data_IF_500902703719
#
_entry.id   IF_500902703719
#
_cell.length_a   1.000
_cell.length_b   1.000
_cell.length_c   1.000
_cell.angle_alpha   90.00
_cell.angle_beta   90.00
_cell.angle_gamma   90.00
#
_symmetry.space_group_name_H-M   'P 1'
#
loop_
_entity.id
_entity.type
_entity.pdbx_description
1 polymer ?
#
# COMPACT_ATOMS: atom_id res chain seq x y z
N UNK A 1 -19.64 24.10 47.33
CA UNK A 1 -20.75 25.43 47.23
C UNK A 1 -20.05 26.22 46.25
N UNK A 2 -20.49 26.50 44.89
CA UNK A 2 -20.55 27.77 44.77
C UNK A 2 -21.38 27.50 43.32
N UNK A 3 -22.42 27.93 42.96
CA UNK A 3 -22.82 28.08 41.54
C UNK A 3 -23.06 29.17 40.81
N UNK A 4 -22.39 29.72 39.94
CA UNK A 4 -22.28 30.65 39.41
C UNK A 4 -22.76 30.15 37.44
N UNK A 5 -23.86 30.86 38.11
CA UNK A 5 -25.31 31.28 36.71
C UNK A 5 -25.02 31.92 36.10
N UNK A 6 -25.00 31.67 34.70
CA UNK A 6 -24.54 32.46 33.73
C UNK A 6 -26.02 33.25 32.69
N UNK A 7 -26.25 34.47 32.89
CA UNK A 7 -27.53 34.61 32.21
C UNK A 7 -27.70 34.90 30.58
N UNK A 8 -28.88 34.10 30.08
CA UNK A 8 -28.84 34.40 29.30
C UNK A 8 -29.73 35.84 28.38
N UNK A 9 -28.91 36.52 27.72
CA UNK A 9 -29.22 37.71 26.89
C UNK A 9 -30.24 37.31 26.11
N UNK A 10 -31.23 37.72 25.63
CA UNK A 10 -32.50 37.57 24.74
C UNK A 10 -31.97 38.89 24.09
N UNK A 11 -31.51 39.31 22.90
CA UNK A 11 -31.57 40.52 21.66
C UNK A 11 -33.11 40.13 20.69
N UNK A 12 -33.89 41.06 21.07
CA UNK A 12 -34.89 41.16 20.06
C UNK A 12 -34.74 41.62 18.49
N UNK A 13 -35.25 40.99 17.60
CA UNK A 13 -35.45 41.63 16.32
C UNK A 13 -35.76 42.72 16.08
N UNK A 14 -34.99 43.63 14.87
CA UNK A 14 -34.96 44.91 14.71
C UNK A 14 -35.76 44.41 13.38
N UNK A 15 -36.93 45.43 12.82
CA UNK A 15 -37.57 45.27 11.93
C UNK A 15 -36.92 46.11 10.43
N UNK A 16 -36.83 45.84 9.64
CA UNK A 16 -36.33 47.17 8.65
C UNK A 16 -37.57 46.67 7.32
N UNK A 17 -38.20 47.37 7.68
CA UNK A 17 -38.84 48.25 6.23
C UNK A 17 -38.59 47.88 4.68
N UNK A 18 -39.73 47.00 4.04
CA UNK A 18 -39.55 47.03 2.47
C UNK A 18 -38.91 47.98 1.82
N UNK A 19 -37.96 48.07 0.81
CA UNK A 19 -37.95 48.80 -0.34
C UNK A 19 -38.33 47.89 -1.50
N UNK A 20 -39.37 48.20 -2.53
CA UNK A 20 -39.73 47.09 -3.70
C UNK A 20 -37.84 48.20 -4.47
N UNK A 21 -37.50 47.62 -5.44
CA UNK A 21 -36.68 47.59 -6.08
C UNK A 21 -37.08 46.52 -7.62
N UNK A 22 -38.19 46.94 -8.35
CA UNK A 22 -38.24 45.97 -9.69
C UNK A 22 -37.02 46.46 -10.32
N UNK A 23 -35.82 44.81 -10.32
CA UNK A 23 -34.88 45.10 -11.48
C UNK A 23 -34.77 43.70 -12.42
N UNK A 24 -34.98 44.26 -13.62
CA UNK A 24 -34.79 43.24 -14.45
C UNK A 24 -34.08 41.65 -14.38
N UNK A 25 -34.57 40.37 -15.00
CA UNK A 25 -34.30 39.20 -14.80
C UNK A 25 -33.51 39.34 -15.29
N UNK A 26 -31.91 38.90 -15.08
CA UNK A 26 -31.45 37.74 -15.96
C UNK A 26 -30.90 36.47 -15.86
N UNK A 27 -31.70 35.53 -16.14
CA UNK A 27 -31.71 34.60 -15.88
C UNK A 27 -30.06 33.65 -16.45
N UNK A 28 -29.49 33.96 -15.63
CA UNK A 28 -27.97 32.93 -15.72
C UNK A 28 -28.36 31.70 -15.80
N UNK A 29 -28.25 30.94 -16.71
CA UNK A 29 -28.54 29.47 -16.90
C UNK A 29 -26.79 29.07 -16.65
N UNK A 30 -26.81 28.46 -15.52
CA UNK A 30 -25.55 28.43 -14.92
C UNK A 30 -25.65 26.29 -15.26
N UNK A 31 -24.98 26.09 -15.92
CA UNK A 31 -24.56 24.79 -16.13
C UNK A 31 -24.02 24.37 -14.93
N UNK A 32 -24.39 23.66 -13.56
CA UNK A 32 -23.56 23.00 -12.88
C UNK A 32 -23.01 21.80 -13.56
N UNK A 33 -22.18 21.86 -13.52
CA UNK A 33 -21.12 20.63 -14.37
C UNK A 33 -21.11 19.80 -12.83
N UNK A 34 -22.17 18.57 -12.64
CA UNK A 34 -22.03 17.96 -11.60
C UNK A 34 -20.73 16.88 -11.86
N UNK A 35 -19.60 17.22 -11.37
CA UNK A 35 -18.79 16.56 -11.07
C UNK A 35 -19.43 15.54 -10.20
N UNK A 36 -19.65 14.57 -10.85
CA UNK A 36 -19.76 12.56 -9.86
C UNK A 36 -18.70 12.27 -9.76
N UNK A 37 -18.34 12.19 -8.73
CA UNK A 37 -17.43 11.26 -7.64
C UNK A 37 -17.50 10.07 -8.73
N UNK A 38 -16.23 9.45 -9.35
CA UNK A 38 -16.25 8.43 -9.73
C UNK A 38 -15.91 6.93 -8.89
N UNK A 39 -16.78 6.37 -9.20
CA UNK A 39 -17.02 5.52 -7.78
C UNK A 39 -15.38 4.82 -7.43
N UNK A 40 -15.10 5.01 -6.21
CA UNK A 40 -13.81 4.60 -6.05
C UNK A 40 -13.58 3.00 -5.96
N UNK A 41 -13.52 2.40 -6.90
CA UNK A 41 -13.73 0.85 -7.18
C UNK A 41 -12.56 0.38 -6.25
N UNK A 42 -12.82 -0.55 -5.05
CA UNK A 42 -11.62 -1.25 -4.33
C UNK A 42 -11.08 -1.99 -5.61
N UNK A 43 -9.97 -2.37 -5.30
CA UNK A 43 -8.92 -2.98 -6.45
C UNK A 43 -9.52 -4.44 -6.38
N UNK A 44 -9.61 -5.18 -7.45
CA UNK A 44 -10.12 -6.53 -7.49
C UNK A 44 -9.07 -7.58 -7.18
N UNK A 45 -8.98 -7.96 -5.93
CA UNK A 45 -8.62 -9.01 -5.70
C UNK A 45 -7.73 -10.46 -5.97
N UNK A 46 -8.88 -10.66 -6.94
CA UNK A 46 -8.54 -12.12 -7.85
C UNK A 46 -7.68 -11.31 -9.02
N UNK A 47 -7.62 -9.89 -9.40
CA UNK A 47 -6.53 -9.87 -10.10
C UNK A 47 -4.98 -9.37 -9.82
N UNK A 48 -5.33 -9.06 -8.48
CA UNK A 48 -4.07 -8.05 -7.57
C UNK A 48 -3.01 -9.99 -7.60
N UNK A 49 -4.15 -11.23 -6.97
CA UNK A 49 -3.66 -12.86 -7.12
C UNK A 49 -2.98 -12.93 -7.71
N UNK A 50 -3.34 -13.18 -9.39
CA UNK A 50 -3.06 -13.38 -10.29
C UNK A 50 -1.81 -12.91 -11.10
N UNK A 51 -1.64 -11.43 -11.11
CA UNK A 51 -0.40 -10.60 -11.53
C UNK A 51 0.77 -10.73 -10.52
N UNK A 52 0.76 -10.48 -9.23
CA UNK A 52 1.64 -11.29 -8.13
C UNK A 52 2.24 -12.39 -7.91
N UNK A 53 1.68 -13.30 -8.97
CA UNK A 53 1.54 -14.74 -9.26
C UNK A 53 2.79 -14.46 -10.54
N UNK A 54 2.19 -13.65 -11.37
CA UNK A 54 3.09 -13.70 -12.86
C UNK A 54 4.59 -13.55 -12.67
N UNK A 55 5.64 -13.93 -13.32
CA UNK A 55 6.95 -13.89 -13.17
C UNK A 55 7.61 -12.25 -13.07
N UNK A 56 6.81 -11.80 -14.06
CA UNK A 56 6.65 -10.41 -13.94
C UNK A 56 5.21 -9.33 -14.19
N UNK A 57 5.09 -8.58 -12.97
CA UNK A 57 3.87 -8.45 -13.11
C UNK A 57 3.84 -6.98 -13.79
N UNK A 58 5.42 -6.05 -13.37
CA UNK A 58 5.79 -4.71 -14.39
C UNK A 58 5.53 -4.98 -15.87
N UNK A 59 6.18 -6.26 -16.33
CA UNK A 59 6.03 -6.51 -17.85
C UNK A 59 4.74 -6.65 -18.45
N UNK A 60 3.55 -7.18 -17.41
CA UNK A 60 2.14 -7.33 -17.99
C UNK A 60 1.26 -6.13 -18.01
N UNK A 61 1.14 -5.35 -19.10
CA UNK A 61 0.55 -3.90 -18.97
C UNK A 61 -0.76 -4.02 -18.43
N UNK A 62 -1.64 -5.13 -18.05
CA UNK A 62 -3.08 -5.00 -17.44
C UNK A 62 -2.93 -5.34 -15.86
N UNK A 63 -1.39 -5.51 -15.23
CA UNK A 63 -1.01 -6.12 -14.10
C UNK A 63 -0.59 -4.58 -13.15
N UNK A 64 -0.19 -3.75 -14.50
CA UNK A 64 0.92 -2.25 -13.68
C UNK A 64 -0.59 -1.39 -13.22
N UNK A 65 -1.34 -0.93 -13.42
CA UNK A 65 -2.78 -0.16 -12.81
C UNK A 65 -2.65 -0.69 -11.34
N UNK A 66 -3.70 -1.85 -11.64
CA UNK A 66 -4.01 -2.47 -10.34
C UNK A 66 -3.29 -2.76 -9.05
N UNK A 67 -1.61 -3.41 -9.73
CA UNK A 67 -0.90 -3.43 -8.48
C UNK A 67 -0.06 -1.97 -7.95
N UNK A 68 -0.15 -0.86 -8.87
CA UNK A 68 0.11 0.61 -8.21
C UNK A 68 -1.09 0.94 -7.64
N UNK A 69 -2.23 0.71 -8.04
CA UNK A 69 -3.23 1.03 -7.01
C UNK A 69 -3.46 0.35 -5.67
N UNK A 70 -3.04 -1.06 -5.71
CA UNK A 70 -3.09 -1.58 -4.46
C UNK A 70 -1.96 -1.14 -3.65
N UNK A 71 -1.10 -0.90 -3.66
CA UNK A 71 0.10 -0.45 -3.29
C UNK A 71 -0.14 1.26 -2.56
N UNK A 72 -0.96 2.12 -3.50
CA UNK A 72 -1.33 3.01 -2.79
C UNK A 72 -2.63 3.21 -1.83
N UNK A 73 -2.98 2.12 -1.94
CA UNK A 73 -3.96 1.91 -1.31
C UNK A 73 -3.62 1.84 0.45
N UNK A 74 -2.75 0.37 0.08
CA UNK A 74 -2.55 -0.16 1.27
C UNK A 74 -1.39 1.17 2.39
N UNK A 75 -0.44 1.97 1.12
CA UNK A 75 -0.42 3.39 2.04
C UNK A 75 -1.19 4.17 2.59
N UNK A 76 -1.82 4.19 2.14
CA UNK A 76 -3.59 5.14 3.11
C UNK A 76 -4.07 4.02 4.27
N UNK A 77 -3.56 2.73 4.90
CA UNK A 77 -4.32 1.60 5.52
C UNK A 77 -5.48 1.42 4.98
N UNK A 78 -5.95 1.09 4.01
CA UNK A 78 -6.74 0.22 3.22
C UNK A 78 -6.46 -0.87 3.71
N UNK A 79 -7.86 -1.59 3.73
CA UNK A 79 -7.60 -3.35 3.81
C UNK A 79 -6.90 -3.90 2.69
N UNK A 80 -6.46 -4.90 2.80
CA UNK A 80 -5.70 -5.76 1.46
C UNK A 80 -7.21 -6.58 0.88
N UNK A 81 -7.30 -6.50 -0.29
CA UNK A 81 -8.34 -6.90 -1.15
C UNK A 81 -8.00 -8.66 -1.19
N UNK A 82 -8.89 -9.38 -0.63
CA UNK A 82 -8.78 -10.98 -1.19
C UNK A 82 -9.53 -11.58 -2.22
N UNK A 83 -9.30 -12.48 -2.65
CA UNK A 83 -9.83 -12.91 -4.07
C UNK A 83 -10.89 -14.13 -3.67
N UNK A 84 -11.86 -14.00 -3.33
CA UNK A 84 -13.30 -14.53 -2.99
C UNK A 84 -13.82 -16.10 -3.64
N UNK A 85 -13.08 -15.82 -4.88
CA UNK A 85 -13.10 -17.17 -6.12
C UNK A 85 -11.78 -17.98 -6.24
N UNK A 86 -10.56 -17.55 -5.61
CA UNK A 86 -9.70 -17.97 -5.26
C UNK A 86 -9.82 -20.19 -5.07
N UNK A 87 -9.42 -20.56 -6.05
CA UNK A 87 -9.45 -22.33 -6.02
C UNK A 87 -8.91 -22.32 -4.74
N UNK A 88 -9.20 -23.46 -3.87
CA UNK A 88 -8.13 -24.12 -2.42
C UNK A 88 -6.98 -24.19 -2.52
N UNK A 89 -6.22 -23.67 -1.46
CA UNK A 89 -4.83 -23.27 -1.39
C UNK A 89 -4.03 -22.12 -2.45
N UNK A 90 -5.03 -21.18 -2.90
CA UNK A 90 -4.53 -20.18 -3.60
C UNK A 90 -5.16 -18.81 -2.68
N UNK A 91 -4.36 -17.99 -2.09
CA UNK A 91 -4.33 -16.66 -1.30
C UNK A 91 -3.27 -16.25 -1.69
N UNK A 92 -3.55 -14.42 -1.37
CA UNK A 92 -2.61 -13.62 -1.08
C UNK A 92 -3.05 -13.27 0.27
N UNK A 93 -1.85 -12.43 0.90
CA UNK A 93 -1.91 -11.72 2.31
C UNK A 93 -1.16 -10.61 2.08
N UNK A 94 -1.21 -10.00 3.15
CA UNK A 94 0.07 -8.93 3.18
C UNK A 94 0.22 -8.45 4.82
N UNK A 95 1.67 -8.23 4.87
CA UNK A 95 2.33 -8.08 5.96
C UNK A 95 3.05 -6.40 6.26
N UNK A 96 3.06 -6.07 7.23
CA UNK A 96 3.93 -4.68 7.51
C UNK A 96 5.32 -5.04 7.59
N UNK A 97 6.38 -4.54 6.80
CA UNK A 97 7.79 -5.06 7.42
C UNK A 97 8.47 -3.84 8.18
N UNK A 98 7.18 -4.15 9.81
CA UNK A 98 7.80 -2.95 10.98
C UNK A 98 9.22 -4.24 11.33
N UNK A 99 9.45 -4.82 11.60
CA UNK A 99 10.50 -5.90 12.44
C UNK A 99 11.87 -6.28 11.58
N UNK A 100 12.75 -6.56 11.96
CA UNK A 100 14.07 -7.35 11.11
C UNK A 100 13.80 -8.64 10.47
N UNK A 101 12.70 -9.22 11.46
CA UNK A 101 12.11 -10.45 10.80
C UNK A 101 11.52 -10.76 9.76
N UNK A 102 10.94 -9.69 9.24
CA UNK A 102 10.13 -9.68 8.12
C UNK A 102 10.91 -9.17 6.76
N UNK A 103 12.49 -8.29 7.26
CA UNK A 103 12.93 -7.65 6.08
C UNK A 103 13.93 -8.42 5.65
N UNK A 104 13.95 -8.39 4.15
CA UNK A 104 15.23 -9.64 3.66
C UNK A 104 16.50 -8.71 4.00
N UNK A 105 17.94 -9.24 4.18
CA UNK A 105 19.01 -8.34 4.91
C UNK A 105 19.48 -7.49 3.70
N UNK A 106 19.36 -7.92 2.49
CA UNK A 106 19.80 -6.69 1.50
C UNK A 106 18.80 -5.67 1.23
N UNK A 107 17.61 -5.42 2.45
CA UNK A 107 17.10 -3.89 2.30
C UNK A 107 17.04 -3.87 3.56
N UNK A 108 17.70 -4.70 4.62
CA UNK A 108 17.55 -4.00 5.96
C UNK A 108 18.91 -3.00 5.91
N UNK A 109 18.64 -1.72 6.79
CA UNK A 109 19.61 -0.77 7.00
C UNK A 109 19.92 -0.61 8.35
N UNK A 110 20.97 -1.26 8.85
CA UNK A 110 21.15 -0.71 10.40
C UNK A 110 21.60 0.38 10.62
N UNK A 111 21.13 1.38 11.87
CA UNK A 111 21.42 2.69 12.42
C UNK A 111 22.52 2.28 13.87
N UNK A 112 23.50 2.56 14.44
CA UNK A 112 23.59 2.66 15.91
C UNK A 112 23.01 3.88 16.20
N UNK A 113 22.76 3.81 17.49
CA UNK A 113 21.99 4.51 18.88
C UNK A 113 22.11 4.35 19.69
N UNK A 114 21.87 5.42 20.98
CA UNK A 114 22.16 4.71 22.19
C UNK A 114 21.80 4.00 23.15
N UNK A 115 20.58 3.66 22.57
CA UNK A 115 20.15 2.20 23.07
C UNK A 115 20.25 0.86 22.42
N UNK A 116 21.43 1.32 21.48
CA UNK A 116 21.26 -0.41 20.67
C UNK A 116 21.13 -0.02 19.39
N UNK A 117 21.53 -0.42 18.47
CA UNK A 117 21.02 -1.15 16.89
C UNK A 117 19.71 -0.92 16.21
N UNK A 118 19.37 0.01 15.26
CA UNK A 118 18.11 0.52 15.00
C UNK A 118 17.93 0.04 13.86
N UNK A 119 17.10 -1.23 13.44
CA UNK A 119 16.87 -1.69 11.97
C UNK A 119 15.48 -1.11 10.83
N UNK A 120 15.92 -0.65 9.84
CA UNK A 120 15.42 0.13 9.05
C UNK A 120 15.21 -0.55 7.59
N UNK A 121 13.43 -1.27 6.99
CA UNK A 121 13.46 -1.52 5.88
C UNK A 121 13.45 -0.86 4.62
N UNK A 122 13.92 -1.33 3.63
CA UNK A 122 13.92 -0.22 2.05
C UNK A 122 11.91 -0.87 1.86
N UNK A 123 11.77 -1.63 2.52
CA UNK A 123 10.12 -1.82 2.02
C UNK A 123 9.28 -1.56 3.05
N UNK A 124 7.97 -1.04 2.63
CA UNK A 124 7.42 -0.78 3.85
C UNK A 124 5.96 -2.02 4.09
N UNK A 125 6.53 -3.03 3.40
CA UNK A 125 5.33 -3.98 3.30
C UNK A 125 5.88 -5.36 2.66
N UNK A 126 5.42 -6.57 2.44
CA UNK A 126 5.42 -7.65 2.06
C UNK A 126 3.64 -8.36 1.64
N UNK A 127 3.87 -8.47 0.51
CA UNK A 127 2.60 -9.10 0.04
C UNK A 127 2.70 -10.48 -0.49
N UNK A 128 2.52 -11.63 0.07
CA UNK A 128 3.03 -13.16 -0.30
C UNK A 128 1.83 -14.09 -0.24
N UNK A 129 1.95 -14.59 -1.78
CA UNK A 129 0.89 -15.15 -2.26
C UNK A 129 1.40 -16.67 -1.87
N UNK A 130 -0.05 -17.78 -1.99
CA UNK A 130 0.24 -18.91 -2.54
C UNK A 130 -0.30 -19.53 -3.07
N UNK A 131 0.01 -20.48 -3.92
CA UNK A 131 -0.53 -21.65 -4.90
C UNK A 131 -0.69 -22.95 -4.31
N UNK A 132 -1.55 -23.44 -4.48
CA UNK A 132 -2.37 -24.85 -4.00
C UNK A 132 -1.36 -25.14 -1.87
N UNK A 133 -1.00 -24.02 -1.82
CA UNK A 133 -0.74 -24.54 -0.31
C UNK A 133 0.43 -23.96 -0.01
N UNK A 134 1.19 -24.00 -1.22
CA UNK A 134 2.73 -23.69 -0.91
C UNK A 134 2.71 -22.33 -1.05
N UNK A 135 3.77 -21.70 -0.47
CA UNK A 135 4.21 -20.51 -0.61
C UNK A 135 5.10 -20.30 -2.67
N UNK A 136 4.38 -19.33 -2.84
CA UNK A 136 4.65 -19.38 -4.06
C UNK A 136 5.68 -18.31 -4.74
N UNK A 137 5.16 -16.77 -4.19
CA UNK A 137 6.41 -15.53 -4.45
C UNK A 137 5.88 -14.37 -2.89
N UNK A 138 6.44 -13.59 -2.80
CA UNK A 138 6.47 -12.78 -1.65
C UNK A 138 7.01 -10.95 -2.58
N UNK A 139 6.23 -9.95 -2.82
CA UNK A 139 6.03 -9.16 -3.21
C UNK A 139 6.26 -8.07 -2.42
N UNK A 140 8.00 -7.89 -2.14
CA UNK A 140 8.15 -6.47 -1.30
C UNK A 140 7.70 -5.06 -1.40
N UNK A 141 7.27 -4.49 -1.09
CA UNK A 141 6.72 -2.82 -1.46
C UNK A 141 7.36 -2.03 -1.10
N UNK A 142 6.94 -0.30 -1.04
CA UNK A 142 7.19 0.93 -0.36
C UNK A 142 6.72 1.79 -1.10
N UNK A 143 5.82 2.84 0.14
CA UNK A 143 5.29 3.74 0.00
C UNK A 143 5.18 4.52 -1.56
N UNK A 144 6.49 4.69 -1.66
CA UNK A 144 7.02 5.06 -3.02
C UNK A 144 6.89 4.73 -4.11
N UNK A 145 6.05 3.32 -4.16
CA UNK A 145 6.01 2.59 -5.16
C UNK A 145 6.89 1.72 -5.91
N UNK A 146 8.20 1.58 -5.15
CA UNK A 146 9.08 0.75 -5.44
C UNK A 146 8.78 -1.13 -5.13
N UNK A 147 8.96 -1.59 -5.49
CA UNK A 147 9.01 -3.22 -5.70
C UNK A 147 9.87 -3.96 -6.24
N UNK A 148 9.87 -5.32 -5.18
CA UNK A 148 10.55 -6.69 -5.70
C UNK A 148 10.18 -7.85 -5.36
N UNK A 149 10.29 -8.57 -6.34
CA UNK A 149 9.23 -10.49 -6.03
C UNK A 149 10.70 -10.87 -5.68
N UNK A 150 10.38 -11.72 -4.55
CA UNK A 150 10.77 -12.88 -4.23
C UNK A 150 10.09 -14.42 -4.49
N UNK A 151 10.67 -14.81 -5.56
CA UNK A 151 10.20 -16.54 -5.68
C UNK A 151 10.82 -17.36 -4.78
N UNK A 152 9.41 -18.61 -4.32
CA UNK A 152 9.84 -20.10 -4.15
C UNK A 152 11.06 -20.47 -5.13
N UNK A 153 11.47 -21.36 -4.60
CA UNK A 153 12.61 -22.39 -5.58
C UNK A 153 11.74 -23.08 -6.78
N UNK A 154 10.40 -23.38 -5.59
CA UNK A 154 9.17 -24.49 -6.74
C UNK A 154 8.72 -23.55 -7.81
N UNK A 155 8.29 -22.38 -7.69
CA UNK A 155 7.71 -21.26 -7.92
C UNK A 155 8.61 -20.94 -9.05
N UNK A 156 10.16 -20.76 -9.37
CA UNK A 156 11.16 -20.52 -10.24
C UNK A 156 11.10 -21.60 -10.86
N UNK A 157 11.20 -22.76 -10.71
CA UNK A 157 10.89 -24.27 -11.74
C UNK A 157 10.11 -24.01 -12.23
N UNK A 158 8.82 -23.74 -11.65
CA UNK A 158 7.51 -23.88 -12.53
C UNK A 158 7.24 -22.54 -13.86
N UNK A 159 8.12 -21.61 -13.65
CA UNK A 159 7.97 -19.74 -13.82
C UNK A 159 9.04 -20.25 -15.06
N UNK A 160 9.82 -21.12 -14.81
CA UNK A 160 11.12 -21.17 -16.21
C UNK A 160 11.87 -19.86 -16.12
N UNK A 161 11.38 -18.33 -16.33
CA UNK A 161 11.79 -17.00 -15.89
C UNK A 161 11.29 -16.15 -15.40
N UNK A 162 11.71 -15.21 -14.64
CA UNK A 162 10.94 -14.15 -13.50
C UNK A 162 12.43 -12.84 -13.65
N UNK A 163 11.58 -12.08 -12.77
CA UNK A 163 12.32 -10.43 -12.62
C UNK A 163 13.19 -11.51 -11.83
N UNK A 164 14.67 -11.26 -11.37
CA UNK A 164 15.50 -11.95 -11.00
C UNK A 164 16.21 -10.43 -9.77
N UNK A 165 15.48 -9.51 -10.50
CA UNK A 165 16.07 -8.58 -9.01
C UNK A 165 16.31 -8.60 -7.69
N UNK A 166 15.34 -8.98 -6.97
CA UNK A 166 15.53 -9.86 -5.90
C UNK A 166 16.80 -10.61 -5.50
N UNK A 167 17.23 -11.61 -6.45
CA UNK A 167 18.06 -12.65 -6.36
C UNK A 167 19.51 -11.89 -6.88
N UNK A 168 19.76 -10.91 -7.83
CA UNK A 168 20.93 -10.43 -8.51
C UNK A 168 20.98 -9.29 -7.10
N UNK A 169 20.12 -8.79 -6.13
CA UNK A 169 20.59 -7.68 -4.65
C UNK A 169 20.99 -8.90 -3.62
N UNK A 170 19.95 -9.51 -3.84
CA UNK A 170 20.91 -10.78 -2.61
C UNK A 170 22.34 -11.64 -2.86
N UNK A 171 22.45 -11.41 -3.93
CA UNK A 171 23.97 -11.74 -4.59
C UNK A 171 24.65 -11.02 -4.27
N UNK A 172 24.24 -9.62 -4.49
CA UNK A 172 25.40 -8.20 -4.14
C UNK A 172 25.60 -8.34 -2.95
N UNK A 173 24.61 -7.98 -2.00
CA UNK A 173 24.77 -8.15 -0.34
C UNK A 173 25.72 -9.41 -0.04
N UNK A 174 25.39 -10.61 -0.33
CA UNK A 174 26.35 -11.84 -0.33
C UNK A 174 27.30 -11.17 -0.57
N UNK A 175 28.12 -11.12 -1.39
CA UNK A 175 29.24 -10.85 -2.24
C UNK A 175 29.64 -9.54 -0.95
N UNK A 176 28.95 -8.33 -0.08
CA UNK A 176 29.43 -7.56 0.63
C UNK A 176 29.76 -7.59 2.00
N UNK A 177 29.19 -9.22 2.51
CA UNK A 177 29.26 -9.95 3.91
C UNK A 177 30.88 -9.93 3.89
N UNK A 178 31.38 -9.70 4.85
CA UNK A 178 33.03 -10.15 5.31
C UNK A 178 32.59 -11.55 5.14
N UNK A 179 33.50 -12.33 5.06
CA UNK A 179 34.03 -13.96 5.76
C UNK A 179 33.96 -13.93 7.10
N UNK A 180 32.82 -14.90 7.33
CA UNK A 180 33.33 -15.08 8.96
C UNK A 180 34.56 -15.40 9.24
N UNK A 181 35.47 -14.64 10.29
CA UNK A 181 36.63 -15.07 10.82
C UNK A 181 36.89 -16.48 11.08
N UNK A 182 37.87 -17.34 10.60
CA UNK A 182 37.83 -18.77 11.05
C UNK A 182 37.88 -18.91 13.00
N UNK A 183 37.15 -19.29 13.28
CA UNK A 183 36.54 -19.90 14.61
C UNK A 183 38.29 -20.34 14.81
N UNK A 184 39.39 -19.61 15.41
CA UNK A 184 40.66 -20.09 15.80
C UNK A 184 40.52 -20.84 17.34
N UNK A 185 40.94 -21.65 17.14
CA UNK A 185 40.79 -22.79 18.22
C UNK A 185 41.32 -22.72 19.76
#
# INVERSE_FOLDING_TARGET
MQTKSCAVHRVLPREHRARRVLSHGVVALGTALTLLPKPAHAVDGCLVLLCLAAPSWRAIPQCVPPVKQLFRDLARGKGFPTCGMAGAGNRSNHDWSSAPAFCPPQYTRTFEAEGGPIYQCDYSGAISVSINGAAFSRTWWSVGGDSVTEFSPAAKTQLGTWDTRFDDDYGKWLASVPAAAPDTP
#
